data_IF_459562190759
#
_entry.id   IF_459562190759
#
_cell.length_a   1.000
_cell.length_b   1.000
_cell.length_c   1.000
_cell.angle_alpha   90.00
_cell.angle_beta   90.00
_cell.angle_gamma   90.00
#
_symmetry.space_group_name_H-M   'P 1'
#
loop_
_entity.id
_entity.type
_entity.pdbx_description
1 polymer ?
#
# COMPACT_ATOMS: atom_id res chain seq x y z
N UNK A 1 18.04 7.50 -23.06
CA UNK A 1 17.09 7.66 -22.31
C UNK A 1 16.54 6.05 -21.24
N UNK A 2 17.55 6.12 -20.27
CA UNK A 2 17.06 5.22 -19.82
C UNK A 2 15.53 4.61 -18.96
N UNK A 3 15.19 3.86 -19.03
CA UNK A 3 13.67 3.67 -18.49
C UNK A 3 13.95 4.20 -16.59
N UNK A 4 13.00 5.13 -16.63
CA UNK A 4 12.51 5.44 -14.95
C UNK A 4 12.41 4.68 -14.04
N UNK A 5 12.27 3.22 -14.43
CA UNK A 5 12.85 2.05 -13.45
C UNK A 5 14.28 0.95 -14.31
N UNK A 6 14.94 1.51 -13.79
CA UNK A 6 15.97 -0.17 -14.37
C UNK A 6 15.18 -1.15 -14.24
N UNK A 7 14.96 -1.89 -15.14
CA UNK A 7 14.18 -3.23 -15.49
C UNK A 7 13.02 -3.35 -15.33
N UNK A 8 12.11 -3.33 -16.19
CA UNK A 8 10.85 -3.64 -16.90
C UNK A 8 10.69 -5.04 -16.64
N UNK A 9 9.37 -5.85 -15.70
CA UNK A 9 9.47 -6.95 -15.62
C UNK A 9 9.84 -8.04 -16.35
N UNK A 10 10.92 -8.76 -16.18
CA UNK A 10 10.80 -9.77 -16.95
C UNK A 10 9.06 -10.56 -17.01
N UNK A 11 8.72 -10.68 -17.49
CA UNK A 11 6.93 -11.00 -17.34
C UNK A 11 6.45 -11.70 -18.52
N UNK A 12 7.12 -12.52 -19.07
CA UNK A 12 6.93 -12.98 -20.06
C UNK A 12 6.36 -14.10 -19.42
N UNK A 13 4.89 -14.35 -19.37
CA UNK A 13 3.54 -14.93 -18.66
C UNK A 13 3.98 -16.41 -19.36
N UNK A 14 4.07 -17.36 -18.52
CA UNK A 14 4.18 -19.14 -19.16
C UNK A 14 2.73 -19.32 -19.99
N UNK A 15 1.85 -18.18 -20.13
CA UNK A 15 0.32 -18.64 -20.39
C UNK A 15 0.13 -16.77 -21.37
N UNK A 16 -1.02 -17.68 -21.92
CA UNK A 16 -1.53 -16.08 -22.79
C UNK A 16 -2.63 -15.27 -22.61
N UNK A 17 -1.97 -14.23 -22.58
CA UNK A 17 -2.54 -13.05 -21.37
C UNK A 17 -4.31 -13.19 -21.75
N UNK A 18 -4.91 -13.59 -22.92
CA UNK A 18 -6.39 -13.81 -22.97
C UNK A 18 -6.71 -15.00 -21.98
N UNK A 19 -6.00 -15.86 -21.46
CA UNK A 19 -6.37 -16.94 -20.54
C UNK A 19 -5.82 -16.53 -19.45
N UNK A 20 -5.42 -16.03 -18.87
CA UNK A 20 -4.92 -15.25 -17.77
C UNK A 20 -5.98 -14.36 -17.55
N UNK A 21 -6.60 -13.55 -17.82
CA UNK A 21 -7.66 -12.71 -17.53
C UNK A 21 -8.65 -13.43 -17.60
N UNK A 22 -9.47 -14.60 -18.56
CA UNK A 22 -10.48 -15.24 -18.31
C UNK A 22 -10.37 -16.25 -17.36
N UNK A 23 -9.13 -16.72 -16.90
CA UNK A 23 -9.25 -17.68 -15.36
C UNK A 23 -8.91 -16.85 -14.33
N UNK A 24 -8.75 -15.83 -14.67
CA UNK A 24 -8.47 -14.58 -13.15
C UNK A 24 -10.52 -14.48 -12.84
N UNK A 25 -10.72 -13.50 -13.64
CA UNK A 25 -11.78 -12.86 -13.95
C UNK A 25 -13.11 -14.03 -13.60
N UNK A 26 -13.29 -15.51 -13.96
CA UNK A 26 -13.82 -16.83 -13.59
C UNK A 26 -13.54 -17.23 -12.34
N UNK A 27 -11.98 -16.94 -11.87
CA UNK A 27 -12.17 -17.37 -10.41
C UNK A 27 -12.76 -16.63 -9.69
N UNK A 28 -12.31 -15.37 -9.42
CA UNK A 28 -13.39 -14.44 -8.64
C UNK A 28 -14.48 -14.08 -9.42
N UNK A 29 -15.58 -14.73 -10.05
CA UNK A 29 -16.71 -14.56 -10.74
C UNK A 29 -17.15 -15.93 -9.98
N UNK A 30 -16.59 -17.03 -9.62
CA UNK A 30 -16.49 -18.45 -9.27
C UNK A 30 -16.82 -18.50 -7.83
N UNK A 31 -15.72 -17.64 -6.99
CA UNK A 31 -15.64 -17.12 -5.78
C UNK A 31 -16.85 -16.80 -5.37
N UNK A 32 -17.34 -15.59 -5.79
CA UNK A 32 -18.55 -14.77 -5.28
C UNK A 32 -19.70 -15.82 -5.64
N UNK A 33 -20.02 -16.37 -6.51
CA UNK A 33 -21.13 -17.46 -6.35
C UNK A 33 -21.41 -18.62 -5.53
N UNK A 34 -19.98 -19.18 -5.24
CA UNK A 34 -20.17 -19.88 -4.18
C UNK A 34 -20.49 -19.46 -2.93
N UNK A 35 -19.78 -18.20 -2.26
CA UNK A 35 -19.98 -17.42 -1.19
C UNK A 35 -21.60 -16.85 -1.23
N UNK A 36 -22.20 -16.60 -2.28
CA UNK A 36 -23.55 -16.36 -2.33
C UNK A 36 -24.31 -17.24 -2.08
N UNK A 37 -23.85 -18.61 -2.56
CA UNK A 37 -24.69 -19.63 -2.71
C UNK A 37 -24.41 -20.16 -0.88
N UNK A 38 -23.29 -20.22 -0.78
CA UNK A 38 -23.22 -21.05 0.89
C UNK A 38 -23.04 -19.95 2.01
N UNK A 39 -22.88 -19.02 2.12
CA UNK A 39 -22.30 -17.74 2.72
C UNK A 39 -23.40 -17.00 3.45
N UNK A 40 -24.60 -17.61 4.34
CA UNK A 40 -26.02 -16.42 3.85
C UNK A 40 -26.24 -15.52 5.33
N UNK A 41 -25.22 -15.62 6.54
CA UNK A 41 -24.87 -14.79 7.77
C UNK A 41 -23.28 -14.69 7.68
N UNK A 42 -23.45 -13.44 8.05
CA UNK A 42 -21.91 -12.44 8.48
C UNK A 42 -21.34 -13.07 9.66
N UNK A 43 -20.39 -13.21 9.17
CA UNK A 43 -19.12 -14.11 10.16
C UNK A 43 -17.46 -13.46 10.65
N UNK A 44 -18.02 -12.28 10.38
CA UNK A 44 -16.65 -11.28 11.07
C UNK A 44 -17.07 -10.56 11.87
N UNK A 45 -18.03 -10.05 12.25
CA UNK A 45 -19.13 -9.45 13.64
C UNK A 45 -17.82 -9.86 14.64
N UNK A 46 -17.88 -10.48 15.48
CA UNK A 46 -17.02 -10.85 16.36
C UNK A 46 -15.36 -10.87 16.16
N UNK A 47 -14.19 -9.96 16.66
CA UNK A 47 -13.01 -10.30 16.98
C UNK A 47 -12.65 -11.53 18.08
N UNK A 48 -12.43 -13.11 17.79
CA UNK A 48 -12.38 -13.34 18.69
C UNK A 48 -10.91 -13.93 18.43
N UNK A 49 -9.85 -14.08 19.21
CA UNK A 49 -8.60 -13.78 18.76
C UNK A 49 -7.90 -14.77 20.16
N UNK A 50 -6.80 -15.14 19.66
CA UNK A 50 -6.02 -16.11 20.59
C UNK A 50 -4.96 -15.72 21.21
N UNK A 51 -4.73 -15.24 22.73
CA UNK A 51 -4.14 -14.42 23.05
C UNK A 51 -2.47 -14.86 23.06
N UNK A 52 -1.81 -14.26 22.64
CA UNK A 52 -0.19 -14.59 22.45
C UNK A 52 0.72 -13.80 23.84
N UNK A 53 0.57 -14.27 25.29
CA UNK A 53 1.15 -13.43 25.81
C UNK A 53 2.48 -13.19 26.05
N UNK A 54 3.50 -14.51 25.69
CA UNK A 54 4.98 -13.93 25.26
C UNK A 54 5.46 -13.03 24.45
N UNK A 55 4.49 -12.80 23.31
CA UNK A 55 4.88 -12.33 22.06
C UNK A 55 4.25 -10.75 22.74
N UNK A 56 3.26 -10.73 23.35
CA UNK A 56 3.11 -9.02 24.13
C UNK A 56 3.88 -8.39 25.20
N UNK A 57 4.70 -9.33 25.94
CA UNK A 57 5.38 -9.11 26.35
C UNK A 57 6.58 -8.54 26.12
N UNK A 58 6.90 -9.23 24.83
CA UNK A 58 8.12 -9.15 24.03
C UNK A 58 8.32 -7.39 23.45
N UNK A 59 6.75 -7.63 22.62
CA UNK A 59 6.74 -5.92 22.32
C UNK A 59 6.83 -4.85 23.27
N UNK A 60 5.72 -5.39 24.22
CA UNK A 60 5.45 -4.52 25.09
C UNK A 60 6.85 -4.27 25.93
N UNK A 61 7.67 -4.80 25.83
CA UNK A 61 9.25 -4.34 26.97
C UNK A 61 9.62 -3.27 26.36
N UNK A 62 9.66 -2.29 26.96
CA UNK A 62 10.56 -0.91 26.93
C UNK A 62 11.66 -1.36 26.47
N UNK A 63 12.70 -1.96 26.36
CA UNK A 63 13.71 -2.31 25.82
C UNK A 63 13.53 -3.08 24.03
N UNK A 64 12.69 -3.59 23.86
CA UNK A 64 11.75 -3.51 22.31
C UNK A 64 11.50 -2.04 21.94
N UNK A 65 10.67 -1.48 22.43
CA UNK A 65 9.92 -0.32 22.10
C UNK A 65 11.40 0.99 21.69
N UNK A 66 12.31 1.02 22.62
CA UNK A 66 13.59 1.72 22.28
C UNK A 66 14.60 1.18 21.18
N UNK A 67 14.88 -0.36 21.32
CA UNK A 67 15.45 -0.85 20.12
C UNK A 67 14.21 -0.38 18.61
N UNK A 68 13.36 -0.41 18.69
CA UNK A 68 12.71 0.06 17.55
C UNK A 68 12.66 1.64 17.01
N UNK A 69 12.79 2.29 17.89
CA UNK A 69 13.15 3.93 17.75
C UNK A 69 14.11 4.14 17.38
N UNK A 70 15.12 3.43 17.68
CA UNK A 70 16.62 3.76 17.25
C UNK A 70 16.71 3.24 16.16
N UNK A 71 16.12 2.22 15.46
CA UNK A 71 16.32 1.24 14.68
C UNK A 71 16.02 2.71 13.42
N UNK A 72 14.32 2.95 13.77
CA UNK A 72 14.15 3.95 12.92
C UNK A 72 14.57 5.11 12.82
N UNK A 73 14.94 5.96 13.86
CA UNK A 73 16.36 7.08 13.74
C UNK A 73 17.51 6.97 13.30
N UNK A 74 17.76 5.67 13.14
CA UNK A 74 18.81 5.62 12.42
C UNK A 74 18.81 5.16 10.74
N UNK A 75 17.98 4.48 10.87
CA UNK A 75 17.68 4.40 9.24
C UNK A 75 17.29 6.12 8.79
N UNK A 76 16.19 6.60 9.01
CA UNK A 76 16.11 7.98 8.92
C UNK A 76 17.67 8.68 8.33
N UNK A 77 18.78 8.84 9.63
CA UNK A 77 19.42 9.33 9.31
C UNK A 77 20.65 8.92 8.74
N UNK A 78 20.54 7.21 8.17
CA UNK A 78 21.35 7.25 7.09
C UNK A 78 21.03 6.81 5.72
N UNK A 79 19.73 7.46 5.44
CA UNK A 79 18.76 7.60 4.24
C UNK A 79 18.98 9.43 3.86
N UNK A 80 18.88 10.19 4.75
CA UNK A 80 19.02 11.17 4.73
C UNK A 80 21.00 11.82 4.62
N UNK A 81 21.84 11.19 5.27
CA UNK A 81 22.73 11.11 5.29
C UNK A 81 23.26 10.75 4.04
N UNK A 82 23.14 9.43 3.24
CA UNK A 82 23.31 8.64 2.04
C UNK A 82 23.13 10.20 0.81
N UNK A 83 21.89 10.59 1.41
CA UNK A 83 21.00 11.08 0.22
C UNK A 83 21.72 12.67 -0.07
N UNK A 84 22.04 13.28 1.12
CA UNK A 84 22.47 14.65 1.13
C UNK A 84 24.09 14.64 0.57
N UNK A 85 24.49 13.78 1.38
CA UNK A 85 26.00 13.31 1.32
C UNK A 85 26.44 12.11 0.50
N UNK A 86 25.73 11.44 -0.21
CA UNK A 86 26.67 10.55 -0.92
C UNK A 86 26.68 10.81 -1.94
N UNK A 87 27.06 9.53 -3.22
CA UNK A 87 27.21 9.64 -4.36
C UNK A 87 25.88 10.59 -5.02
N UNK A 88 26.78 11.62 -5.98
CA UNK A 88 25.10 12.27 -7.26
C UNK A 88 24.38 11.37 -7.97
N UNK A 89 25.22 10.23 -8.11
CA UNK A 89 25.01 9.40 -9.19
C UNK A 89 23.77 8.38 -8.83
N UNK A 90 22.39 8.45 -9.55
CA UNK A 90 21.17 7.38 -8.42
C UNK A 90 22.18 5.87 -8.55
N UNK A 91 22.34 5.27 -9.44
CA UNK A 91 23.15 4.39 -9.88
C UNK A 91 24.10 3.59 -8.84
N UNK A 92 24.73 4.51 -8.21
CA UNK A 92 25.66 4.47 -6.68
C UNK A 92 25.38 5.02 -5.80
N UNK A 93 24.25 5.21 -5.85
CA UNK A 93 23.41 5.67 -4.27
C UNK A 93 22.21 5.02 -3.72
N UNK A 94 22.62 4.83 -2.39
CA UNK A 94 21.86 3.46 -1.92
C UNK A 94 19.99 3.91 -1.47
N UNK A 95 20.33 5.65 -1.18
CA UNK A 95 19.21 6.38 -1.09
C UNK A 95 18.35 6.48 -1.66
N UNK A 96 17.83 6.33 -2.92
CA UNK A 96 16.76 5.97 -3.87
C UNK A 96 16.17 4.37 -3.21
N UNK A 97 17.14 3.84 -3.63
CA UNK A 97 16.32 2.06 -3.69
C UNK A 97 15.94 2.13 -1.92
N UNK A 98 16.88 3.07 -0.91
CA UNK A 98 16.04 2.42 0.31
C UNK A 98 14.57 3.28 0.49
N UNK A 99 14.39 4.57 -0.21
CA UNK A 99 13.18 5.27 0.12
C UNK A 99 12.24 4.13 -0.90
N UNK A 100 12.26 3.94 -2.23
CA UNK A 100 11.61 3.62 -2.88
C UNK A 100 11.13 1.67 -2.70
N UNK A 101 12.24 0.76 -2.78
CA UNK A 101 12.29 -0.61 -2.33
C UNK A 101 12.15 -0.97 -0.43
N UNK A 102 13.20 -0.64 -0.06
CA UNK A 102 13.12 -0.89 1.43
C UNK A 102 11.77 0.05 2.56
N UNK A 103 11.22 1.01 2.33
CA UNK A 103 10.66 1.25 2.83
C UNK A 103 8.85 1.16 1.97
N UNK A 104 8.95 2.11 1.08
CA UNK A 104 7.79 1.68 0.36
C UNK A 104 7.28 0.34 0.27
N UNK A 105 8.21 -0.10 -0.54
CA UNK A 105 7.55 -1.42 -1.00
C UNK A 105 7.64 -2.31 -0.08
N UNK A 106 8.74 -2.92 1.16
CA UNK A 106 9.29 -3.01 2.37
C UNK A 106 7.87 -3.10 3.37
N UNK A 107 7.27 -1.99 3.36
CA UNK A 107 6.15 -1.90 4.57
C UNK A 107 5.13 -2.69 4.20
N UNK A 108 5.15 -3.25 3.29
CA UNK A 108 3.88 -3.72 2.77
C UNK A 108 4.06 -5.40 3.78
N UNK A 109 5.13 -6.13 3.21
CA UNK A 109 5.50 -7.65 4.09
C UNK A 109 5.69 -7.65 5.51
N UNK A 110 5.75 -5.80 6.00
CA UNK A 110 6.06 -6.01 7.14
C UNK A 110 4.92 -5.23 8.10
N UNK A 111 3.93 -5.24 7.34
CA UNK A 111 2.84 -4.49 7.51
C UNK A 111 2.11 -6.09 8.42
N UNK A 112 2.09 -6.76 7.29
CA UNK A 112 1.35 -8.29 6.82
C UNK A 112 1.28 -9.14 7.74
N UNK A 113 2.94 -9.31 7.86
CA UNK A 113 3.59 -10.14 9.37
C UNK A 113 3.42 -9.36 10.38
N UNK A 114 3.85 -8.17 10.53
CA UNK A 114 4.24 -8.20 12.11
C UNK A 114 3.04 -7.21 12.66
N UNK A 115 2.30 -6.80 11.74
CA UNK A 115 0.84 -5.74 12.37
C UNK A 115 1.35 -4.52 12.20
N UNK A 116 1.01 -3.53 12.69
CA UNK A 116 1.53 -1.89 12.84
C UNK A 116 2.87 -1.59 13.28
N UNK A 117 3.87 -2.37 12.81
CA UNK A 117 5.31 -2.30 13.68
C UNK A 117 5.96 -0.92 13.45
N UNK A 118 5.34 0.08 12.38
CA UNK A 118 6.12 1.00 11.41
C UNK A 118 5.14 2.15 12.28
N UNK A 119 4.36 2.26 13.28
CA UNK A 119 3.80 3.22 14.39
C UNK A 119 4.94 2.89 15.46
N UNK A 120 5.85 1.99 15.93
CA UNK A 120 6.92 1.75 16.94
C UNK A 120 8.17 2.34 16.33
N UNK A 121 8.46 2.49 15.38
CA UNK A 121 9.61 1.85 14.48
C UNK A 121 9.58 3.73 14.09
N UNK A 122 8.73 4.18 13.70
CA UNK A 122 8.43 5.70 13.07
C UNK A 122 9.40 6.59 13.59
N UNK A 123 10.48 7.28 12.71
CA UNK A 123 11.45 8.02 13.19
C UNK A 123 10.56 9.51 13.90
N UNK A 124 9.68 9.75 12.57
CA UNK A 124 9.31 11.14 12.84
C UNK A 124 8.54 10.99 14.25
N UNK A 125 7.48 10.11 14.78
CA UNK A 125 6.87 10.16 15.64
C UNK A 125 7.54 10.31 16.70
N UNK A 126 9.33 9.42 16.91
CA UNK A 126 9.79 9.55 17.39
C UNK A 126 10.49 10.90 18.62
N UNK A 127 10.83 11.65 17.05
CA UNK A 127 11.64 13.01 16.97
C UNK A 127 10.51 13.85 17.31
N UNK A 128 9.39 13.94 16.72
CA UNK A 128 7.97 14.86 17.72
C UNK A 128 8.07 14.60 18.82
N UNK A 129 7.93 13.45 19.58
CA UNK A 129 7.81 13.03 20.63
C UNK A 129 9.05 13.38 21.85
N UNK A 130 10.11 14.09 21.55
CA UNK A 130 11.40 14.77 22.06
C UNK A 130 10.63 16.12 22.49
N UNK A 131 9.90 16.51 22.17
CA UNK A 131 9.57 18.06 22.19
C UNK A 131 8.01 18.13 22.97
N UNK A 132 8.67 17.80 24.30
CA UNK A 132 7.44 17.99 25.59
C UNK A 132 6.33 18.98 25.28
N UNK A 133 5.28 18.81 25.25
CA UNK A 133 3.68 19.68 24.66
C UNK A 133 3.36 19.58 26.01
N UNK A 134 2.61 20.52 27.23
CA UNK A 134 1.86 20.55 28.03
C UNK A 134 0.27 19.84 26.99
N UNK A 135 0.04 20.46 26.17
CA UNK A 135 -1.29 20.85 25.16
C UNK A 135 -0.97 21.05 24.04
N UNK A 136 -2.20 20.41 23.39
CA UNK A 136 -1.78 20.04 21.75
C UNK A 136 -2.90 20.88 21.23
N UNK A 137 -2.89 21.01 19.82
CA UNK A 137 -4.04 22.14 19.08
C UNK A 137 -4.70 20.12 18.50
N UNK A 138 -6.40 20.28 19.05
CA UNK A 138 -7.15 19.35 18.44
C UNK A 138 -6.84 19.24 16.62
N UNK A 139 -6.77 18.02 15.98
CA UNK A 139 -7.07 18.24 14.62
C UNK A 139 -8.77 18.24 14.21
N UNK A 140 -8.74 19.45 13.36
CA UNK A 140 -10.54 19.90 12.29
C UNK A 140 -11.24 18.10 12.51
N UNK A 141 -12.61 18.29 13.00
CA UNK A 141 -12.82 16.78 12.40
C UNK A 141 -13.27 16.18 11.61
N UNK A 142 -13.24 17.15 10.38
CA UNK A 142 -13.33 17.34 8.93
C UNK A 142 -12.04 16.88 8.33
N UNK A 143 -11.22 16.59 8.77
CA UNK A 143 -9.85 16.84 8.07
C UNK A 143 -9.46 15.01 7.85
N UNK A 144 -9.76 14.24 8.81
CA UNK A 144 -9.61 12.65 9.06
C UNK A 144 -7.92 12.02 8.33
N UNK A 145 -8.57 11.70 7.30
CA UNK A 145 -7.45 11.28 6.57
C UNK A 145 -7.06 11.49 4.93
N UNK A 146 -7.39 13.09 4.65
CA UNK A 146 -6.90 13.52 3.63
C UNK A 146 -5.70 14.49 3.74
N UNK A 147 -4.74 14.77 5.02
CA UNK A 147 -3.35 14.96 4.60
C UNK A 147 -2.55 13.73 4.63
N UNK A 148 -2.88 12.85 4.96
CA UNK A 148 -1.97 11.24 4.38
C UNK A 148 -2.76 10.64 3.15
N UNK A 149 -3.47 11.56 2.65
CA UNK A 149 -4.24 10.98 1.18
C UNK A 149 -3.45 12.26 0.14
N UNK A 150 -2.80 13.49 1.02
CA UNK A 150 -2.37 14.41 0.47
C UNK A 150 -0.82 13.89 0.39
N UNK A 151 -0.10 13.99 1.25
CA UNK A 151 1.30 13.39 1.10
C UNK A 151 2.06 12.14 0.39
N UNK A 152 0.59 11.17 0.54
CA UNK A 152 0.76 10.19 -0.38
C UNK A 152 0.69 10.23 -1.83
N UNK A 153 -0.08 11.12 -2.26
CA UNK A 153 -0.16 11.83 -3.48
C UNK A 153 1.09 12.44 -4.40
N UNK A 154 1.72 13.33 -3.45
CA UNK A 154 3.03 13.96 -3.34
C UNK A 154 3.82 12.93 -3.82
N UNK A 155 4.50 11.97 -3.11
CA UNK A 155 5.15 10.86 -2.99
C UNK A 155 4.46 10.07 -4.66
N UNK A 156 3.75 9.55 -4.43
CA UNK A 156 3.43 9.06 -6.01
C UNK A 156 3.60 9.91 -7.28
N UNK A 157 3.10 11.14 -7.13
CA UNK A 157 3.51 11.64 -8.16
C UNK A 157 5.31 12.27 -8.16
N UNK A 158 6.24 12.35 -7.39
CA UNK A 158 7.30 12.37 -7.37
C UNK A 158 7.83 11.12 -7.88
N UNK A 159 7.88 9.87 -7.79
CA UNK A 159 7.39 8.15 -7.87
C UNK A 159 7.20 8.09 -9.28
N UNK A 160 6.08 8.56 -9.94
CA UNK A 160 5.33 8.63 -11.07
C UNK A 160 5.42 9.19 -12.41
N UNK A 161 5.56 10.55 -12.02
CA UNK A 161 5.40 11.69 -12.65
C UNK A 161 7.12 12.58 -13.19
N UNK A 162 8.03 12.41 -11.98
CA UNK A 162 9.08 13.39 -11.71
C UNK A 162 9.93 12.59 -12.75
N UNK A 163 10.44 13.15 -13.65
CA UNK A 163 11.91 12.54 -14.27
C UNK A 163 12.71 12.07 -13.88
N UNK A 164 13.14 13.20 -12.86
CA UNK A 164 14.36 12.89 -11.84
C UNK A 164 14.12 11.98 -10.34
N UNK A 165 12.97 11.57 -10.51
CA UNK A 165 12.54 11.33 -8.78
C UNK A 165 13.40 10.34 -8.39
N UNK A 166 14.61 9.47 -8.93
CA UNK A 166 15.63 8.82 -8.23
C UNK A 166 17.13 9.59 -8.01
N UNK A 167 17.08 10.93 -8.27
CA UNK A 167 17.84 11.82 -8.37
C UNK A 167 18.29 11.97 -6.57
N UNK A 168 19.08 11.35 -5.77
CA UNK A 168 19.47 11.46 -4.65
C UNK A 168 19.28 13.12 -3.83
N UNK A 169 19.57 13.85 -4.80
CA UNK A 169 18.94 15.44 -4.47
C UNK A 169 17.39 15.25 -4.38
N UNK A 170 16.61 14.56 -5.17
CA UNK A 170 15.08 15.13 -4.95
C UNK A 170 14.69 14.24 -3.87
N UNK A 171 15.54 12.99 -3.33
CA UNK A 171 15.06 11.87 -2.74
C UNK A 171 15.40 12.77 -1.16
N UNK A 172 16.60 13.35 -0.89
CA UNK A 172 17.16 14.28 -0.07
C UNK A 172 15.95 15.36 0.29
N UNK A 173 15.55 15.89 -0.89
CA UNK A 173 14.55 17.73 -0.60
C UNK A 173 13.35 16.73 0.05
N UNK A 174 12.70 15.91 -0.51
CA UNK A 174 11.76 14.93 -0.22
C UNK A 174 11.56 14.48 1.14
N UNK A 175 12.66 13.88 1.46
CA UNK A 175 12.57 12.90 2.25
C UNK A 175 12.93 14.24 3.53
N UNK A 176 13.58 15.43 3.48
CA UNK A 176 13.69 16.10 4.70
C UNK A 176 12.35 17.17 4.59
N UNK A 177 11.90 17.28 3.35
CA UNK A 177 10.18 17.86 3.52
C UNK A 177 9.47 17.16 3.94
N UNK A 178 9.60 16.05 3.80
CA UNK A 178 8.28 15.27 4.22
C UNK A 178 8.32 15.04 5.61
N UNK A 179 9.82 14.93 6.68
CA UNK A 179 10.16 14.29 8.04
C UNK A 179 9.71 15.83 8.43
N UNK A 180 10.44 17.22 8.02
CA UNK A 180 10.30 18.18 8.70
C UNK A 180 8.59 18.49 9.06
N UNK A 181 7.63 18.51 8.18
CA UNK A 181 6.25 19.02 7.99
C UNK A 181 5.35 18.23 8.91
N UNK A 182 5.90 16.58 9.14
CA UNK A 182 5.24 15.52 9.68
C UNK A 182 5.74 15.53 11.54
N UNK A 183 7.05 15.58 11.76
CA UNK A 183 7.39 16.23 12.88
C UNK A 183 6.70 17.49 13.32
N UNK A 184 6.82 18.65 12.58
CA UNK A 184 5.77 20.10 13.06
C UNK A 184 4.60 19.91 13.40
N UNK A 185 3.66 19.47 12.44
CA UNK A 185 2.73 19.00 12.54
C UNK A 185 2.08 17.77 13.85
N UNK A 186 3.33 16.71 14.25
CA UNK A 186 3.06 15.61 15.49
C UNK A 186 3.51 16.87 16.77
N UNK A 187 4.20 17.53 16.46
CA UNK A 187 4.47 18.90 17.66
C UNK A 187 3.49 19.57 17.72
N UNK A 188 2.92 20.04 16.79
CA UNK A 188 1.29 21.17 17.03
C UNK A 188 0.40 20.25 17.42
N UNK A 189 -0.28 19.28 16.62
CA UNK A 189 -1.72 18.32 17.16
C UNK A 189 -1.37 17.02 17.58
N UNK A 190 0.27 16.56 18.21
CA UNK A 190 0.12 15.45 18.97
C UNK A 190 0.81 14.16 18.33
N UNK A 191 0.72 13.32 19.26
CA UNK A 191 0.64 11.73 18.58
C UNK A 191 -0.73 11.09 17.50
N UNK A 192 -1.80 12.04 17.73
CA UNK A 192 -2.85 11.98 16.46
C UNK A 192 -2.65 12.07 15.72
N UNK A 193 -1.75 12.92 15.24
CA UNK A 193 -1.24 13.54 13.65
C UNK A 193 -0.91 11.93 13.05
N UNK A 194 0.23 11.04 13.59
CA UNK A 194 0.65 10.39 12.63
C UNK A 194 -0.13 9.19 12.41
N UNK A 195 -1.37 8.94 13.12
CA UNK A 195 -2.83 8.04 12.80
C UNK A 195 -3.33 8.57 11.74
N UNK A 196 -3.21 9.52 10.99
CA UNK A 196 -4.28 10.16 10.04
C UNK A 196 -3.53 11.20 9.25
N UNK A 197 -2.46 11.54 9.51
CA UNK A 197 -1.74 12.93 8.76
C UNK A 197 -0.68 12.37 8.39
N UNK A 198 -0.15 11.58 8.93
CA UNK A 198 1.25 11.15 8.41
C UNK A 198 1.06 9.88 6.92
N UNK A 199 1.41 9.95 5.83
CA UNK A 199 1.00 8.87 4.70
C UNK A 199 1.66 7.48 5.51
N UNK A 200 2.91 7.24 5.47
CA UNK A 200 3.55 6.06 5.41
C UNK A 200 2.98 5.13 6.92
N UNK A 201 2.66 5.48 7.83
CA UNK A 201 1.54 5.32 9.26
C UNK A 201 0.63 5.09 8.60
N UNK A 202 -0.42 5.37 7.90
CA UNK A 202 -1.34 5.49 7.70
C UNK A 202 -1.73 4.55 6.84
N UNK A 203 -0.70 4.48 5.46
CA UNK A 203 -0.30 3.28 4.61
C UNK A 203 0.05 1.85 5.42
N UNK A 204 1.15 1.92 6.47
CA UNK A 204 1.08 0.77 6.73
C UNK A 204 0.28 0.22 8.08
N UNK A 205 -0.28 1.02 8.33
CA UNK A 205 -1.77 0.65 9.39
C UNK A 205 -2.66 0.49 8.75
N UNK A 206 -2.96 0.40 7.49
CA UNK A 206 -3.99 0.22 6.60
C UNK A 206 -3.57 -1.00 6.22
N UNK A 207 -2.45 -1.58 5.66
CA UNK A 207 -2.22 -3.20 5.40
C UNK A 207 -2.20 -3.18 6.65
N UNK A 208 -1.86 -3.34 7.70
CA UNK A 208 -1.52 -3.71 9.15
C UNK A 208 -2.90 -4.77 9.46
N UNK A 209 -4.41 -4.09 9.23
CA UNK A 209 -5.34 -4.14 9.27
C UNK A 209 -5.63 -6.21 8.69
N UNK A 210 -4.60 -6.34 7.21
CA UNK A 210 -5.09 -7.94 7.23
C UNK A 210 -4.30 -8.71 7.65
N UNK A 211 -3.06 -7.78 8.55
CA UNK A 211 -2.43 -9.24 9.66
C UNK A 211 -3.23 -9.84 10.50
N UNK A 212 -3.02 -11.10 10.57
CA UNK A 212 -2.99 -12.03 11.38
C UNK A 212 -2.90 -11.99 12.68
N UNK A 213 -1.81 -10.78 12.99
CA UNK A 213 -1.70 -9.97 14.53
C UNK A 213 -2.36 -8.94 14.96
N UNK A 214 -2.84 -8.70 15.49
CA UNK A 214 -3.69 -7.45 16.22
C UNK A 214 -3.46 -7.13 17.59
N UNK A 215 -4.35 -6.14 17.91
CA UNK A 215 -4.36 -5.92 19.71
C UNK A 215 -6.03 -6.17 19.78
N UNK A 216 -6.30 -6.73 20.73
CA UNK A 216 -7.38 -7.08 21.57
C UNK A 216 -8.27 -6.02 22.07
N UNK A 217 -9.04 -6.10 22.90
CA UNK A 217 -10.45 -5.33 23.67
C UNK A 217 -9.34 -4.70 24.70
N UNK A 218 -8.71 -6.07 25.65
CA UNK A 218 -7.60 -5.78 26.44
C UNK A 218 -6.08 -5.61 26.51
N UNK A 219 -5.96 -5.12 24.69
CA UNK A 219 -4.60 -4.26 24.74
C UNK A 219 -3.28 -5.76 24.70
N UNK A 220 -3.86 -7.00 24.72
CA UNK A 220 -2.84 -7.82 24.76
C UNK A 220 -3.02 -7.92 22.83
N UNK A 221 -1.68 -8.78 22.52
CA UNK A 221 -1.50 -9.05 21.26
C UNK A 221 -1.99 -10.69 20.97
N UNK A 222 -3.05 -10.29 20.04
CA UNK A 222 -4.11 -11.99 19.65
C UNK A 222 -4.12 -12.24 18.11
N UNK A 223 -3.86 -13.04 18.04
CA UNK A 223 -4.05 -14.04 16.92
C UNK A 223 -5.04 -14.11 16.40
N UNK A 224 -5.81 -13.44 15.38
CA UNK A 224 -7.26 -13.08 14.77
C UNK A 224 -7.08 -13.59 13.35
N UNK A 225 -8.90 -14.15 12.86
CA UNK A 225 -8.64 -13.92 11.60
C UNK A 225 -8.51 -12.58 10.93
N UNK A 226 -7.27 -12.59 9.97
CA UNK A 226 -7.11 -11.44 8.92
C UNK A 226 -8.24 -10.53 8.50
N UNK A 227 -8.96 -11.35 7.94
CA UNK A 227 -10.26 -10.87 7.37
C UNK A 227 -11.49 -9.99 8.45
N UNK A 228 -11.36 -10.45 9.40
CA UNK A 228 -11.99 -10.10 11.05
C UNK A 228 -11.48 -8.72 11.28
N UNK A 229 -10.09 -8.70 11.50
CA UNK A 229 -9.45 -7.43 11.17
C UNK A 229 -9.34 -6.27 10.68
N UNK A 230 -9.41 -6.60 9.37
CA UNK A 230 -9.78 -5.91 8.27
C UNK A 230 -11.39 -5.58 7.95
N UNK A 231 -12.31 -5.96 9.01
CA UNK A 231 -13.90 -5.90 8.76
C UNK A 231 -13.67 -4.47 9.79
N UNK A 232 -12.99 -4.64 11.06
CA UNK A 232 -12.80 -2.85 11.71
C UNK A 232 -12.13 -2.06 11.01
N UNK A 233 -12.02 -2.02 10.17
CA UNK A 233 -11.46 -0.90 9.29
C UNK A 233 -12.36 0.83 9.42
N UNK A 234 -11.75 1.83 10.05
CA UNK A 234 -12.61 3.02 10.33
C UNK A 234 -13.27 3.42 8.86
N UNK A 235 -14.51 3.93 9.08
CA UNK A 235 -15.18 4.19 8.10
C UNK A 235 -15.02 5.95 8.27
N UNK A 236 -13.67 6.50 8.44
CA UNK A 236 -13.56 7.96 8.18
C UNK A 236 -13.40 7.83 6.65
N UNK A 237 -13.42 9.71 6.15
CA UNK A 237 -13.09 10.84 5.62
C UNK A 237 -11.55 10.23 5.23
N UNK A 238 -11.55 10.02 3.72
CA UNK A 238 -10.49 10.53 3.12
C UNK A 238 -9.45 9.02 3.23
N UNK A 239 -10.22 7.74 3.74
CA UNK A 239 -9.45 6.66 3.67
C UNK A 239 -9.83 5.65 1.96
N UNK A 240 -11.36 6.04 1.52
CA UNK A 240 -11.69 5.73 0.63
C UNK A 240 -10.75 6.63 -0.58
N UNK A 241 -10.36 7.56 -0.61
CA UNK A 241 -9.44 8.29 -1.45
C UNK A 241 -7.79 7.72 -1.42
N UNK A 242 -7.79 7.10 0.14
CA UNK A 242 -6.42 6.87 0.20
C UNK A 242 -6.05 5.46 -0.36
N UNK A 243 -7.66 4.52 -0.56
CA UNK A 243 -6.89 3.31 -1.27
C UNK A 243 -7.34 3.58 -3.02
N UNK A 244 -8.10 4.31 -3.28
CA UNK A 244 -8.19 4.72 -5.07
C UNK A 244 -7.20 5.34 -5.04
N UNK A 245 -6.21 5.98 -4.71
CA UNK A 245 -5.42 6.67 -4.98
C UNK A 245 -4.33 5.45 -5.30
N UNK A 246 -4.24 4.78 -4.44
CA UNK A 246 -3.14 3.22 -4.61
C UNK A 246 -3.30 2.77 -5.93
N UNK A 247 -4.77 2.75 -5.53
CA UNK A 247 -4.81 1.58 -6.77
C UNK A 247 -4.83 2.45 -8.27
N UNK A 248 -5.22 3.50 -8.32
CA UNK A 248 -5.59 4.44 -9.49
C UNK A 248 -3.74 4.31 -9.78
N UNK A 249 -3.08 4.80 -9.02
CA UNK A 249 -1.54 5.20 -9.16
C UNK A 249 -0.63 3.94 -9.68
N UNK A 250 -1.14 2.86 -8.69
CA UNK A 250 -0.28 1.83 -9.42
C UNK A 250 -1.20 0.97 -10.86
N UNK A 251 -2.13 1.32 -11.14
CA UNK A 251 -2.62 1.67 -12.51
C UNK A 251 -2.11 2.32 -13.66
N UNK A 252 -1.87 3.16 -13.18
CA UNK A 252 -1.17 4.07 -14.09
C UNK A 252 0.43 4.03 -14.36
N UNK A 253 1.20 3.40 -13.46
CA UNK A 253 2.32 3.13 -13.27
C UNK A 253 2.41 1.76 -14.78
N UNK A 254 1.13 0.85 -14.50
CA UNK A 254 1.03 0.20 -15.21
C UNK A 254 0.95 0.40 -16.81
N UNK A 255 -0.20 1.36 -16.95
CA UNK A 255 -0.48 2.17 -18.11
C UNK A 255 0.62 2.69 -19.02
N UNK A 256 1.72 3.69 -17.49
CA UNK A 256 3.04 4.78 -18.16
C UNK A 256 3.82 3.74 -19.26
N UNK A 257 3.91 2.36 -18.58
CA UNK A 257 5.19 1.49 -19.49
C UNK A 257 4.23 0.60 -21.14
N UNK A 258 3.10 0.96 -20.82
CA UNK A 258 2.14 0.80 -22.51
C UNK A 258 2.84 1.25 -23.55
N UNK A 259 3.14 0.22 -24.24
CA UNK A 259 3.80 1.11 -25.32
C UNK A 259 2.82 1.87 -26.32
N UNK A 260 1.65 1.72 -25.86
CA UNK A 260 0.40 2.24 -26.72
C UNK A 260 0.66 4.10 -25.89
N UNK A 261 0.60 3.73 -24.55
CA UNK A 261 0.89 5.04 -23.83
C UNK A 261 1.80 5.87 -24.03
N UNK A 262 3.16 5.26 -24.30
CA UNK A 262 4.40 5.72 -24.51
C UNK A 262 4.71 6.11 -26.38
N UNK A 263 3.99 5.77 -27.06
CA UNK A 263 3.85 6.41 -28.11
C UNK A 263 2.73 7.55 -28.33
N UNK A 264 1.73 8.11 -27.99
CA UNK A 264 1.39 8.55 -27.88
C UNK A 264 1.35 10.03 -26.50
N UNK A 265 2.16 9.64 -26.02
CA UNK A 265 2.75 10.89 -24.64
C UNK A 265 4.13 11.21 -25.59
N UNK A 266 4.56 10.37 -26.24
CA UNK A 266 6.15 10.81 -26.52
C UNK A 266 6.40 11.97 -27.38
N UNK A 267 5.37 12.91 -27.77
CA UNK A 267 5.70 14.14 -28.43
C UNK A 267 5.19 15.11 -27.32
N UNK A 268 4.99 14.42 -26.16
CA UNK A 268 4.16 15.73 -25.14
C UNK A 268 5.38 15.93 -24.10
N UNK A 269 5.17 17.56 -23.78
CA UNK A 269 5.68 17.62 -22.31
C UNK A 269 5.65 16.87 -20.97
N UNK A 270 6.40 15.83 -20.83
CA UNK A 270 6.43 14.49 -19.90
C UNK A 270 5.50 14.97 -18.55
N UNK A 271 5.55 15.79 -17.69
CA UNK A 271 5.54 16.21 -16.42
C UNK A 271 3.83 16.35 -16.74
N UNK A 272 3.14 17.26 -17.87
CA UNK A 272 1.55 17.31 -17.53
C UNK A 272 1.06 16.06 -18.60
N UNK A 273 1.66 15.73 -19.26
CA UNK A 273 1.50 14.20 -19.82
C UNK A 273 0.82 13.26 -18.83
N UNK A 274 2.14 12.93 -18.08
CA UNK A 274 1.95 11.80 -16.99
C UNK A 274 1.19 12.15 -16.01
N UNK A 275 1.12 13.97 -15.47
CA UNK A 275 -0.13 14.33 -14.54
C UNK A 275 -1.25 14.15 -14.31
N UNK A 276 -1.68 14.33 -16.04
CA UNK A 276 -3.02 13.99 -16.43
C UNK A 276 -2.92 12.85 -16.61
N UNK A 277 -2.09 11.62 -16.94
CA UNK A 277 -2.58 10.62 -16.61
C UNK A 277 -2.61 9.95 -15.42
N UNK A 278 -1.88 10.12 -14.33
CA UNK A 278 -2.39 9.70 -13.25
C UNK A 278 -3.48 10.42 -12.47
N UNK A 279 -3.62 11.63 -12.65
CA UNK A 279 -4.81 12.10 -12.47
C UNK A 279 -6.14 11.14 -12.46
N UNK A 280 -6.45 11.13 -14.34
CA UNK A 280 -7.45 10.49 -14.69
C UNK A 280 -7.70 8.44 -14.56
N UNK A 281 -6.26 8.51 -13.98
CA UNK A 281 -5.88 6.84 -13.54
C UNK A 281 -6.66 6.50 -12.13
N UNK A 282 -6.65 7.68 -11.23
CA UNK A 282 -6.69 7.39 -9.88
C UNK A 282 -8.74 8.04 -10.00
N UNK A 283 -8.91 9.15 -10.91
CA UNK A 283 -10.36 9.38 -11.12
C UNK A 283 -11.11 8.34 -11.92
N UNK A 284 -10.65 7.33 -12.46
CA UNK A 284 -11.56 6.48 -13.20
C UNK A 284 -12.05 5.32 -12.32
N UNK A 285 -10.84 4.57 -11.57
CA UNK A 285 -10.70 3.99 -10.10
C UNK A 285 -11.94 4.48 -9.34
N UNK A 286 -11.68 5.44 -8.99
CA UNK A 286 -12.45 6.45 -8.08
C UNK A 286 -13.95 6.08 -8.41
N UNK A 287 -14.19 6.73 -9.64
CA UNK A 287 -15.58 6.69 -10.37
C UNK A 287 -16.32 5.02 -9.76
N UNK A 288 -15.59 4.70 -10.96
CA UNK A 288 -16.15 2.74 -10.47
C UNK A 288 -16.49 2.16 -9.26
N UNK A 289 -15.11 2.64 -8.24
CA UNK A 289 -16.09 1.99 -7.08
C UNK A 289 -16.69 3.11 -6.94
N UNK A 290 -16.93 4.55 -6.56
CA UNK A 290 -17.99 4.68 -5.84
C UNK A 290 -19.44 4.23 -6.86
N UNK A 291 -19.41 4.36 -7.77
CA UNK A 291 -20.54 3.85 -8.68
C UNK A 291 -20.99 2.59 -8.47
N UNK A 292 -20.17 1.60 -8.15
CA UNK A 292 -20.55 0.48 -7.53
C UNK A 292 -20.84 0.34 -6.22
N UNK A 293 -20.64 0.89 -5.20
CA UNK A 293 -20.73 1.35 -4.09
C UNK A 293 -22.18 2.15 -3.90
N UNK A 294 -22.58 3.08 -4.98
CA UNK A 294 -24.09 3.63 -4.77
C UNK A 294 -24.77 2.85 -5.36
N UNK A 295 -24.79 2.45 -6.15
CA UNK A 295 -25.57 1.74 -7.04
C UNK A 295 -26.32 0.62 -6.10
N UNK A 296 -25.06 -0.10 -5.03
CA UNK A 296 -25.53 -1.13 -4.43
C UNK A 296 -26.59 -0.55 -3.06
N UNK A 297 -26.70 0.69 -3.00
CA UNK A 297 -27.42 1.52 -2.25
C UNK A 297 -28.40 1.52 -2.08
N UNK A 298 -29.15 1.14 -3.68
CA UNK A 298 -30.69 1.13 -4.01
C UNK A 298 -31.08 0.17 -3.25
N UNK A 299 -31.05 -0.59 -2.49
CA UNK A 299 -31.19 -1.74 -1.93
C UNK A 299 -31.33 -0.96 -0.41
N UNK A 300 -33.00 -1.90 0.34
CA UNK A 300 -32.65 -1.50 2.04
C UNK A 300 -31.90 -1.65 2.61
N UNK A 301 -31.28 -0.27 3.05
CA UNK A 301 -30.23 -0.48 4.40
C UNK A 301 -30.86 -0.82 5.21
N UNK A 302 -30.05 -1.22 6.35
CA UNK A 302 -30.33 -1.30 7.98
C UNK A 302 -29.95 0.48 8.64
N UNK A 303 -30.81 0.84 9.77
CA UNK A 303 -30.84 1.72 10.20
C UNK A 303 -29.31 2.18 11.25
N UNK A 304 -28.47 3.23 10.86
CA UNK A 304 -27.17 3.31 11.68
C UNK A 304 -26.17 2.45 11.10
N UNK A 305 -25.95 1.63 9.73
CA UNK A 305 -25.40 0.94 9.30
C UNK A 305 -24.02 1.73 8.62
N UNK A 306 -24.58 2.77 8.17
CA UNK A 306 -23.62 3.90 7.19
C UNK A 306 -22.66 4.86 8.28
N UNK A 307 -21.73 4.80 8.43
CA UNK A 307 -20.70 5.88 8.88
C UNK A 307 -20.55 6.81 8.08
N UNK A 308 -19.79 7.80 8.89
CA UNK A 308 -19.52 9.48 8.52
C UNK A 308 -18.64 9.36 6.76
N UNK A 309 -18.22 8.24 6.79
CA UNK A 309 -18.02 8.02 5.19
C UNK A 309 -18.53 7.73 3.95
N UNK A 310 -20.16 7.64 4.21
CA UNK A 310 -21.27 7.36 3.54
C UNK A 310 -21.00 5.52 3.23
N UNK A 311 -22.11 5.28 2.40
CA UNK A 311 -21.81 3.70 1.49
C UNK A 311 -20.73 3.05 1.41
N UNK A 312 -19.56 4.23 0.45
CA UNK A 312 -18.63 3.67 -0.37
C UNK A 312 -17.38 3.69 0.66
N UNK A 313 -17.40 4.15 2.34
CA UNK A 313 -17.06 3.76 3.51
C UNK A 313 -17.10 2.43 4.22
N UNK A 314 -18.08 2.15 4.06
CA UNK A 314 -18.94 0.90 4.92
C UNK A 314 -17.85 -0.16 3.71
N UNK A 315 -17.65 0.09 2.24
CA UNK A 315 -17.02 -1.22 1.91
C UNK A 315 -15.34 -1.03 1.63
N UNK A 316 -15.09 -0.02 1.83
CA UNK A 316 -13.57 0.49 1.41
C UNK A 316 -12.46 -0.64 2.12
N UNK A 317 -13.12 -1.71 3.17
CA UNK A 317 -11.54 -2.23 3.88
C UNK A 317 -12.07 -3.48 2.60
N UNK A 318 -12.80 -3.15 1.61
CA UNK A 318 -12.66 -4.55 0.70
C UNK A 318 -11.80 -4.31 -0.58
N UNK A 319 -11.40 -3.08 -0.78
CA UNK A 319 -10.20 -2.36 -1.28
C UNK A 319 -8.84 -3.40 -0.72
N UNK A 320 -8.51 -2.90 0.41
CA UNK A 320 -7.54 -3.04 0.97
C UNK A 320 -6.46 -4.36 0.34
N UNK A 321 -7.43 -5.51 0.38
CA UNK A 321 -6.61 -7.01 -0.11
C UNK A 321 -6.14 -6.78 -1.25
N UNK A 322 -7.23 -6.30 -2.17
CA UNK A 322 -6.80 -5.67 -3.51
C UNK A 322 -5.44 -5.12 -4.17
N UNK A 323 -5.51 -3.53 -3.02
CA UNK A 323 -4.30 -2.77 -3.27
C UNK A 323 -2.74 -3.73 -3.04
N UNK A 324 -2.81 -4.90 -1.77
CA UNK A 324 -2.17 -5.71 -1.29
C UNK A 324 -1.75 -6.30 -2.56
N UNK A 325 -2.72 -7.06 -3.15
CA UNK A 325 -2.24 -8.02 -4.35
C UNK A 325 -1.81 -7.37 -5.67
N UNK A 326 -2.18 -6.23 -5.80
CA UNK A 326 -1.79 -5.20 -7.02
C UNK A 326 -0.21 -5.00 -6.89
N UNK A 327 0.06 -4.16 -5.53
CA UNK A 327 1.16 -3.89 -5.08
C UNK A 327 2.11 -4.74 -4.87
N UNK A 328 1.69 -6.33 -4.59
CA UNK A 328 2.45 -7.70 -4.43
C UNK A 328 2.94 -7.68 -6.04
N UNK A 329 1.55 -7.81 -7.23
CA UNK A 329 2.24 -8.16 -8.59
C UNK A 329 2.72 -7.19 -9.06
N UNK A 330 2.71 -5.90 -8.65
CA UNK A 330 3.79 -4.63 -9.66
C UNK A 330 4.81 -4.74 -8.98
N UNK A 331 5.20 -4.48 -8.32
CA UNK A 331 6.14 -4.49 -6.75
C UNK A 331 7.50 -5.89 -6.38
N UNK A 332 6.52 -7.04 -7.17
CA UNK A 332 7.54 -8.79 -6.31
C UNK A 332 9.24 -8.30 -6.93
N UNK A 333 9.12 -8.33 -8.08
CA UNK A 333 10.60 -8.18 -9.07
C UNK A 333 11.26 -6.97 -8.71
N UNK A 334 10.58 -5.88 -8.47
CA UNK A 334 11.45 -4.64 -8.43
C UNK A 334 12.20 -5.21 -6.59
N UNK A 335 11.54 -5.89 -5.85
CA UNK A 335 11.82 -5.83 -4.76
C UNK A 335 12.78 -6.68 -4.36
N UNK A 336 12.84 -7.93 -5.47
CA UNK A 336 14.16 -9.29 -4.98
C UNK A 336 15.10 -8.50 -5.74
N UNK A 337 15.14 -7.86 -7.14
CA UNK A 337 16.10 -7.67 -7.61
C UNK A 337 16.86 -6.23 -7.29
N UNK A 338 16.12 -5.42 -7.16
CA UNK A 338 16.34 -3.58 -7.18
C UNK A 338 16.83 -3.70 -5.23
N UNK A 339 16.25 -4.75 -4.26
CA UNK A 339 16.46 -4.68 -2.93
C UNK A 339 17.74 -5.64 -2.42
N UNK A 340 17.98 -6.39 -3.43
CA UNK A 340 19.47 -6.31 -3.68
C UNK A 340 20.35 -5.29 -4.04
N UNK A 341 20.21 -4.15 -4.72
CA UNK A 341 20.88 -3.36 -4.79
C UNK A 341 21.40 -2.65 -3.80
N UNK A 342 20.00 -2.11 -2.80
CA UNK A 342 20.36 -1.64 -1.51
C UNK A 342 20.90 -2.06 -0.88
N UNK A 343 21.22 -3.47 -0.93
CA UNK A 343 22.42 -4.24 -0.03
C UNK A 343 23.77 -3.71 -0.20
N UNK A 344 23.79 -3.92 -1.34
CA UNK A 344 25.13 -3.73 -1.95
C UNK A 344 25.59 -2.37 -1.71
N UNK A 345 25.24 -1.53 -2.43
CA UNK A 345 25.29 -0.26 -2.14
C UNK A 345 25.60 0.76 -0.80
N UNK A 346 24.67 -0.03 0.18
CA UNK A 346 25.14 0.05 0.93
C UNK A 346 26.67 -0.49 2.11
N UNK A 347 27.37 -0.94 1.53
CA UNK A 347 28.92 -1.37 1.69
C UNK A 347 29.49 -0.04 1.84
N UNK A 348 29.08 1.46 1.30
CA UNK A 348 29.84 2.36 1.03
C UNK A 348 28.81 4.04 0.55
N UNK A 349 28.00 3.88 1.58
CA UNK A 349 26.46 4.40 1.25
C UNK A 349 27.08 6.45 1.15
N UNK A 350 28.38 7.11 1.28
CA UNK A 350 29.05 8.00 0.97
C UNK A 350 30.21 7.64 -0.09
N UNK A 351 29.83 6.87 -1.01
CA UNK A 351 30.72 6.86 -2.14
C UNK A 351 32.56 7.58 -1.75
N UNK A 352 32.89 6.91 -0.55
CA UNK A 352 34.05 6.73 -0.49
C UNK A 352 35.33 5.82 -0.86
N UNK A 353 35.43 4.71 -1.38
CA UNK A 353 35.23 3.96 -1.23
C UNK A 353 35.57 2.82 -0.02
N UNK A 354 34.76 3.12 0.67
CA UNK A 354 34.62 1.74 1.82
C UNK A 354 33.91 0.52 0.89
N UNK A 355 34.13 -0.66 1.94
CA UNK A 355 33.72 -1.64 2.65
C UNK A 355 33.06 -2.26 3.05
N UNK A 356 32.26 -1.91 3.95
CA UNK A 356 31.83 -1.61 5.23
C UNK A 356 31.45 -3.04 6.22
N UNK A 357 30.55 -3.86 4.52
CA UNK A 357 29.46 -4.84 4.52
C UNK A 357 30.39 -6.09 3.78
N UNK A 358 31.72 -5.91 3.38
CA UNK A 358 32.19 -6.59 2.22
C UNK A 358 31.65 -7.36 1.18
N UNK A 359 31.14 -6.87 0.66
CA UNK A 359 29.79 -6.79 -0.61
C UNK A 359 30.28 -5.72 -1.64
N UNK A 360 31.91 -5.25 -1.60
CA UNK A 360 32.32 -4.91 -2.96
C UNK A 360 32.99 -5.46 -4.00
N UNK A 361 32.29 -5.11 -5.80
CA UNK A 361 32.40 -6.32 -6.56
C UNK A 361 31.38 -6.90 -6.43
N UNK A 362 30.74 -7.49 -5.38
CA UNK A 362 29.40 -8.22 -6.22
C UNK A 362 27.76 -7.71 -6.63
N UNK A 363 27.45 -8.31 -7.48
CA UNK A 363 26.49 -7.96 -8.08
C UNK A 363 25.19 -8.69 -8.20
N UNK A 364 24.08 -8.04 -8.51
CA UNK A 364 22.42 -8.51 -8.41
C UNK A 364 22.55 -9.32 -9.32
N UNK A 365 22.24 -11.19 -8.49
CA UNK A 365 22.04 -12.16 -9.09
C UNK A 365 20.62 -12.07 -9.78
N UNK A 366 20.39 -12.45 -10.79
CA UNK A 366 19.06 -12.06 -11.63
C UNK A 366 19.07 -13.88 -12.01
N UNK A 367 19.59 -14.60 -11.74
CA UNK A 367 19.32 -15.90 -11.47
C UNK A 367 18.34 -16.41 -10.48
N UNK A 368 18.56 -15.97 -9.29
CA UNK A 368 17.95 -16.68 -8.40
C UNK A 368 16.53 -16.99 -7.78
N UNK A 369 15.76 -16.00 -9.18
CA UNK A 369 14.23 -15.78 -9.53
C UNK A 369 13.67 -16.00 -11.19
N UNK A 370 13.31 -17.45 -11.26
CA UNK A 370 12.78 -18.08 -12.68
C UNK A 370 11.63 -16.92 -12.93
N UNK A 371 11.42 -16.72 -14.21
CA UNK A 371 10.36 -16.19 -14.78
C UNK A 371 9.01 -16.53 -14.26
N UNK A 372 9.16 -17.96 -14.34
CA UNK A 372 7.81 -18.59 -14.35
C UNK A 372 7.09 -18.64 -12.68
N UNK A 373 8.34 -18.42 -11.74
CA UNK A 373 8.09 -17.92 -10.62
C UNK A 373 7.34 -16.88 -10.35
N UNK A 374 8.07 -15.63 -10.71
CA UNK A 374 7.54 -14.21 -10.56
C UNK A 374 6.43 -14.21 -11.40
N UNK A 375 6.10 -14.55 -12.38
CA UNK A 375 4.46 -14.97 -13.09
C UNK A 375 3.43 -15.33 -12.49
N UNK A 376 3.83 -17.00 -11.61
CA UNK A 376 3.32 -17.28 -10.69
C UNK A 376 2.72 -16.03 -9.63
N UNK A 377 3.64 -15.59 -9.01
CA UNK A 377 3.20 -14.72 -7.69
C UNK A 377 2.84 -13.56 -7.80
N UNK A 378 2.67 -13.29 -9.16
CA UNK A 378 2.47 -11.76 -9.84
C UNK A 378 0.53 -12.30 -10.33
N UNK A 379 0.59 -13.11 -10.63
CA UNK A 379 -0.88 -13.78 -10.93
C UNK A 379 -1.50 -14.04 -9.73
N UNK A 380 -1.14 -14.65 -8.72
CA UNK A 380 -1.45 -15.48 -7.61
C UNK A 380 -1.63 -14.15 -6.68
N UNK A 381 -0.76 -13.43 -6.65
CA UNK A 381 -1.32 -11.85 -5.91
C UNK A 381 -2.91 -11.54 -6.23
N UNK A 382 -2.98 -10.92 -7.05
CA UNK A 382 -3.94 -10.06 -8.04
C UNK A 382 -5.45 -11.43 -7.40
N UNK A 383 -5.26 -12.54 -7.86
CA UNK A 383 -6.24 -13.45 -8.17
C UNK A 383 -6.44 -13.51 -6.73
N UNK A 384 -5.50 -13.50 -5.08
CA UNK A 384 -5.95 -13.85 -3.86
C UNK A 384 -6.34 -13.14 -3.57
N UNK A 385 -5.27 -11.43 -3.90
CA UNK A 385 -5.86 -9.99 -3.43
C UNK A 385 -7.78 -9.81 -3.75
N UNK A 386 -8.44 -9.96 -4.83
CA UNK A 386 -9.68 -10.18 -5.50
C UNK A 386 -10.72 -10.80 -4.85
N UNK A 387 -10.07 -12.30 -4.38
CA UNK A 387 -11.01 -13.04 -4.04
C UNK A 387 -11.12 -12.68 -2.71
N UNK A 388 -10.03 -12.40 -1.60
CA UNK A 388 -10.06 -11.93 -0.18
C UNK A 388 -10.84 -10.26 -0.29
N UNK A 389 -11.16 -9.87 -1.06
CA UNK A 389 -11.76 -8.73 -1.39
C UNK A 389 -13.41 -8.89 -1.15
N UNK A 390 -13.03 -9.86 -2.52
CA UNK A 390 -14.79 -10.26 -2.39
C UNK A 390 -15.38 -10.98 -1.41
N UNK A 391 -14.53 -11.55 -0.41
CA UNK A 391 -15.52 -12.61 0.67
C UNK A 391 -15.45 -11.16 1.45
N UNK A 392 -15.03 -10.47 1.86
CA UNK A 392 -14.85 -8.61 2.49
C UNK A 392 -16.44 -8.05 2.35
N UNK A 393 -16.50 -7.65 0.81
CA UNK A 393 -17.13 -7.11 0.51
C UNK A 393 -18.55 -8.05 0.86
N UNK A 394 -18.63 -9.28 0.70
CA UNK A 394 -19.64 -10.18 0.82
C UNK A 394 -20.26 -10.29 2.00
N UNK A 395 -19.14 -10.29 2.78
CA UNK A 395 -19.67 -10.08 4.44
C UNK A 395 -20.16 -9.03 5.35
N UNK A 396 -19.36 -8.26 4.36
CA UNK A 396 -20.40 -6.75 4.85
C UNK A 396 -21.98 -6.67 4.09
N UNK A 397 -21.85 -6.91 3.09
CA UNK A 397 -23.02 -6.79 2.39
C UNK A 397 -24.17 -7.81 2.90
N UNK A 398 -23.52 -9.04 3.47
CA UNK A 398 -24.58 -9.88 4.33
C UNK A 398 -25.09 -9.28 5.78
N UNK A 399 -24.12 -8.49 6.23
CA UNK A 399 -24.85 -7.81 7.35
C UNK A 399 -25.53 -6.43 7.18
N UNK A 400 -25.07 -5.68 5.82
CA UNK A 400 -26.28 -4.81 5.55
C UNK A 400 -27.56 -5.01 5.29
N UNK A 401 -27.68 -5.94 4.48
CA UNK A 401 -28.43 -6.05 3.36
C UNK A 401 -29.76 -7.17 3.64
N UNK A 402 -30.74 -7.16 3.89
CA UNK A 402 -32.09 -8.25 3.93
C UNK A 402 -31.45 -9.32 3.10
N UNK A 403 -31.52 -10.51 3.43
CA UNK A 403 -31.42 -11.41 2.09
C UNK A 403 -31.75 -11.54 1.00
N UNK A 404 -33.06 -11.54 0.99
CA UNK A 404 -33.74 -11.41 -0.47
C UNK A 404 -33.07 -10.17 -1.31
N UNK A 405 -32.62 -9.13 -0.59
CA UNK A 405 -31.73 -8.02 -1.46
C UNK A 405 -30.63 -8.42 -2.11
N UNK A 406 -29.89 -9.30 -1.06
CA UNK A 406 -28.18 -9.34 -1.10
C UNK A 406 -27.67 -9.70 -2.16
N UNK A 407 -28.04 -10.48 -2.86
CA UNK A 407 -27.76 -10.58 -4.21
C UNK A 407 -27.48 -9.58 -5.51
N UNK A 408 -28.83 -8.90 -5.55
CA UNK A 408 -28.83 -8.25 -6.53
C UNK A 408 -28.28 -6.35 -6.59
N UNK A 409 -27.83 -6.36 -4.83
CA UNK A 409 -26.75 -5.37 -4.35
C UNK A 409 -25.79 -5.47 -4.60
N UNK A 410 -25.06 -6.70 -4.78
CA UNK A 410 -23.58 -7.16 -5.02
C UNK A 410 -23.42 -7.18 -6.18
N UNK A 411 -24.17 -7.45 -7.36
CA UNK A 411 -23.61 -7.26 -8.51
C UNK A 411 -22.44 -6.12 -9.08
N UNK A 412 -22.87 -4.39 -8.95
CA UNK A 412 -22.55 -3.86 -9.39
C UNK A 412 -21.00 -3.93 -8.62
N UNK A 413 -20.30 -4.39 -7.63
CA UNK A 413 -19.48 -4.03 -6.88
C UNK A 413 -18.97 -5.29 -7.40
N UNK A 414 -19.12 -6.96 -7.78
CA UNK A 414 -19.00 -7.70 -8.35
C UNK A 414 -18.40 -7.59 -9.59
N UNK A 415 -19.16 -6.73 -10.52
CA UNK A 415 -19.20 -6.00 -11.94
C UNK A 415 -17.56 -5.25 -11.59
N UNK A 416 -17.64 -3.97 -10.94
CA UNK A 416 -16.37 -3.30 -10.41
C UNK A 416 -15.00 -4.22 -10.27
N UNK A 417 -15.21 -5.49 -9.42
CA UNK A 417 -13.99 -6.13 -8.74
C UNK A 417 -13.44 -6.64 -10.11
N UNK A 418 -14.15 -7.52 -11.14
CA UNK A 418 -13.58 -7.73 -12.48
C UNK A 418 -13.21 -7.33 -12.94
N UNK A 419 -13.66 -5.82 -12.84
CA UNK A 419 -13.09 -5.10 -14.29
C UNK A 419 -11.89 -4.95 -14.02
N UNK A 420 -11.65 -4.35 -12.39
CA UNK A 420 -10.46 -4.77 -11.79
C UNK A 420 -9.70 -5.07 -11.97
N UNK A 421 -10.15 -6.81 -11.76
CA UNK A 421 -8.93 -7.82 -11.95
C UNK A 421 -8.57 -8.36 -13.00
N UNK A 422 -9.12 -7.97 -14.58
CA UNK A 422 -8.88 -7.75 -15.61
C UNK A 422 -7.94 -6.97 -16.34
N UNK A 423 -8.19 -5.45 -15.68
CA UNK A 423 -7.54 -4.45 -16.06
C UNK A 423 -5.99 -4.63 -15.20
N UNK A 424 -5.94 -5.11 -14.24
CA UNK A 424 -4.73 -5.45 -13.48
C UNK A 424 -3.40 -6.49 -14.05
N UNK A 425 -4.69 -7.68 -14.24
CA UNK A 425 -3.81 -8.38 -15.42
C UNK A 425 -3.19 -7.77 -16.42
N UNK A 426 -3.97 -6.87 -17.33
CA UNK A 426 -3.91 -6.28 -18.55
C UNK A 426 -2.46 -5.42 -18.51
N UNK A 427 -2.62 -4.72 -17.52
CA UNK A 427 -1.41 -3.55 -17.14
C UNK A 427 -0.31 -4.55 -16.46
N UNK A 428 -0.31 -5.58 -15.86
CA UNK A 428 0.91 -6.41 -15.27
C UNK A 428 1.99 -7.08 -16.65
N UNK A 429 1.32 -7.14 -17.41
CA UNK A 429 1.04 -7.99 -18.29
C UNK A 429 1.76 -7.14 -19.73
N UNK A 430 1.19 -5.50 -20.12
CA UNK A 430 1.20 -5.16 -21.13
C UNK A 430 2.73 -4.15 -20.72
N UNK A 431 3.98 -5.21 -20.94
CA UNK A 431 5.06 -4.44 -20.68
C UNK A 431 6.07 -4.75 -21.94
#
# INVERSE_FOLDING_TARGET
MLPLHGIGGRGDLPVPLWLAIYSAGAAVAVSFFALAAFWSRPRFESIAGRPLEVLTRIVDHPAARVVLKLAGLAALALLLGAAWFGNPEPSRNPAPTWLYVWIWVGIIPLSLLCGPIWRLANPLRTIAGLVRRTSYRRLPDGIAYWPAVAGLAGFLWLELVYPDGSDPRVVAMFATTYAVLNVAAGIVYGPSWFASGDSFEVYAETLARLSPLGRGAGGRLELRNPLAGLATTPQQPGLVGLLCLLLGSTAFDGLSRWSVWTRRTGGLDHIPAYTVGLIAAVAIVTALFLLAARTTGAAQIRPGAVGAAGLPGTFVHSLVPIAIGYAVAHYFSFAMFQGQEGWLLATDPFGRGWDLLGTSGTRIDYAFLGTGLIAGVQIGAIVLGHVLGVVSAHDRAADLFRRRQLRRAQYPMLAAMVAFTAGGIALVTAS
#
